data_IF_476471391006
#
_entry.id   IF_476471391006
#
_cell.length_a   1.000
_cell.length_b   1.000
_cell.length_c   1.000
_cell.angle_alpha   90.00
_cell.angle_beta   90.00
_cell.angle_gamma   90.00
#
_symmetry.space_group_name_H-M   'P 1'
#
loop_
_entity.id
_entity.type
_entity.pdbx_description
1 polymer ?
#
# COMPACT_ATOMS: atom_id res chain seq x y z
N UNK A 1 -12.52 2.01 12.00
CA UNK A 1 -11.06 2.35 11.95
C UNK A 1 -10.31 1.19 11.73
N UNK A 2 -10.61 0.26 12.43
CA UNK A 2 -9.21 -0.98 12.30
C UNK A 2 -9.74 -1.92 10.92
N UNK A 3 -11.64 -2.44 11.20
CA UNK A 3 -11.48 -2.87 10.13
C UNK A 3 -11.20 -2.63 8.62
N UNK A 4 -11.22 -1.05 8.80
CA UNK A 4 -10.93 -0.18 7.53
C UNK A 4 -9.52 -1.05 7.25
N UNK A 5 -8.18 -0.63 8.43
CA UNK A 5 -7.14 -0.56 8.41
C UNK A 5 -6.92 -2.07 7.83
N UNK A 6 -7.63 -3.13 8.41
CA UNK A 6 -7.43 -4.48 8.00
C UNK A 6 -7.81 -4.55 6.12
N UNK A 7 -8.89 -4.07 5.45
CA UNK A 7 -9.16 -3.92 4.15
C UNK A 7 -7.60 -3.47 3.70
N UNK A 8 -7.02 -2.63 4.56
CA UNK A 8 -5.80 -1.51 3.90
C UNK A 8 -4.43 -2.49 3.76
N UNK A 9 -4.53 -3.62 4.85
CA UNK A 9 -3.15 -4.62 5.02
C UNK A 9 -3.61 -5.48 3.58
N UNK A 10 -4.53 -5.62 3.18
CA UNK A 10 -4.94 -6.91 2.51
C UNK A 10 -4.48 -6.34 0.97
N UNK A 11 -5.24 -5.04 1.11
CA UNK A 11 -4.32 -4.07 -0.23
C UNK A 11 -2.90 -4.04 -0.31
N UNK A 12 -2.32 -3.53 0.93
CA UNK A 12 -0.85 -4.00 0.92
C UNK A 12 -0.33 -5.28 0.38
N UNK A 13 -0.95 -6.36 1.11
CA UNK A 13 -0.12 -7.85 0.69
C UNK A 13 -0.11 -7.92 -1.18
N UNK A 14 -1.45 -7.75 -1.34
CA UNK A 14 -1.39 -7.89 -3.18
C UNK A 14 -0.90 -6.62 -3.88
N UNK A 15 -0.41 -5.80 -3.59
CA UNK A 15 0.49 -4.64 -3.89
C UNK A 15 1.92 -5.25 -4.01
N UNK A 16 2.72 -5.36 -2.74
CA UNK A 16 3.84 -6.26 -2.78
C UNK A 16 4.25 -7.05 -3.11
N UNK A 17 3.09 -8.16 -3.51
CA UNK A 17 3.38 -9.27 -4.06
C UNK A 17 3.32 -9.16 -5.82
N UNK A 18 2.27 -8.55 -5.93
CA UNK A 18 2.21 -8.20 -7.29
C UNK A 18 3.38 -6.70 -7.67
N UNK A 19 3.91 -6.20 -7.16
CA UNK A 19 4.47 -4.79 -7.38
C UNK A 19 6.14 -5.07 -7.00
N UNK A 20 7.28 -4.79 -7.28
CA UNK A 20 8.42 -4.38 -6.36
C UNK A 20 8.29 -3.13 -5.50
N UNK A 21 6.85 -2.96 -5.41
CA UNK A 21 6.72 -1.69 -4.30
C UNK A 21 6.93 -2.04 -2.79
N UNK A 22 7.51 -1.59 -1.77
CA UNK A 22 7.12 -2.00 -0.11
C UNK A 22 6.66 -0.72 -0.03
N UNK A 23 5.52 -1.13 1.06
CA UNK A 23 5.07 0.08 1.70
C UNK A 23 5.91 0.63 2.73
N UNK A 24 6.02 1.82 3.32
CA UNK A 24 6.41 2.68 4.28
C UNK A 24 6.34 2.24 5.69
N UNK A 25 5.20 1.81 6.11
CA UNK A 25 4.69 1.77 7.24
C UNK A 25 4.20 0.05 7.40
N UNK A 26 4.39 -0.95 8.08
CA UNK A 26 3.85 -2.00 8.16
C UNK A 26 2.83 -2.42 9.25
N UNK A 27 1.59 -2.36 8.39
CA UNK A 27 0.47 -2.19 9.37
C UNK A 27 0.40 -4.40 10.08
N UNK A 28 0.37 -3.63 11.35
CA UNK A 28 0.23 -5.05 12.20
C UNK A 28 -1.02 -5.00 13.03
N UNK A 29 -0.93 -6.59 13.67
CA UNK A 29 -2.48 -6.65 14.05
C UNK A 29 -3.44 -5.59 15.09
N UNK A 30 -4.04 -5.75 15.20
CA UNK A 30 -5.39 -4.94 16.32
C UNK A 30 -5.43 -3.33 16.15
N UNK A 31 -4.95 -3.21 15.06
CA UNK A 31 -5.04 -1.79 14.81
C UNK A 31 -3.81 -0.97 14.91
N UNK A 32 -2.55 -1.85 14.73
CA UNK A 32 -0.92 -1.25 14.71
C UNK A 32 -0.82 -0.97 13.33
N UNK A 33 0.55 -0.01 13.08
CA UNK A 33 1.30 0.28 12.22
C UNK A 33 2.63 0.61 12.79
N UNK A 34 3.93 0.07 12.25
CA UNK A 34 5.08 0.39 12.48
C UNK A 34 5.76 1.34 11.53
N UNK A 35 6.57 2.15 12.25
CA UNK A 35 7.09 2.97 11.49
C UNK A 35 8.48 2.41 11.11
N UNK A 36 9.17 2.91 10.05
CA UNK A 36 10.89 2.31 9.51
C UNK A 36 11.36 2.11 10.32
N UNK A 37 11.62 3.01 11.73
CA UNK A 37 12.18 3.11 13.02
C UNK A 37 11.73 1.93 14.10
N UNK A 38 10.72 1.18 13.97
CA UNK A 38 10.44 0.04 14.32
C UNK A 38 9.51 0.69 15.67
N UNK A 39 9.14 1.66 15.89
CA UNK A 39 8.15 2.16 16.26
C UNK A 39 6.57 1.44 16.27
N UNK A 40 5.88 1.37 17.35
CA UNK A 40 3.98 1.13 17.03
C UNK A 40 3.60 2.17 17.29
N UNK A 41 2.92 2.48 16.40
CA UNK A 41 1.57 3.56 16.62
C UNK A 41 0.18 2.55 16.76
N UNK A 42 -0.59 3.28 16.79
CA UNK A 42 -2.27 2.58 17.19
C UNK A 42 -3.08 3.49 16.64
N UNK A 43 -4.09 2.81 15.94
CA UNK A 43 -5.32 3.91 15.15
C UNK A 43 -6.47 4.23 16.17
N UNK A 44 -6.70 3.31 17.39
CA UNK A 44 -7.36 2.98 18.31
C UNK A 44 -6.79 4.47 19.08
N UNK A 45 -8.15 5.19 19.14
CA UNK A 45 -8.26 6.60 20.41
C UNK A 45 -8.13 5.70 21.89
N UNK A 46 -7.90 4.78 22.33
CA UNK A 46 -8.58 4.58 24.09
C UNK A 46 -6.84 4.19 24.37
N UNK A 47 -6.48 4.89 25.27
CA UNK A 47 -5.36 4.84 25.96
C UNK A 47 -4.09 5.52 24.88
N UNK A 48 -4.36 6.81 24.00
CA UNK A 48 -3.22 7.20 23.33
C UNK A 48 -3.20 8.26 23.23
N UNK A 49 -2.60 9.15 22.76
CA UNK A 49 -2.10 10.42 22.87
C UNK A 49 -2.89 10.96 21.41
N UNK A 50 -3.27 11.95 21.62
CA UNK A 50 -3.34 12.53 19.98
C UNK A 50 -2.46 12.83 19.14
N UNK A 51 -1.28 13.06 19.68
CA UNK A 51 0.07 13.36 18.58
C UNK A 51 0.02 11.36 17.90
N UNK A 52 0.05 10.64 18.63
CA UNK A 52 0.32 9.59 18.68
C UNK A 52 -0.77 8.62 17.45
N UNK A 53 -1.86 9.33 18.02
CA UNK A 53 -2.75 8.66 17.22
C UNK A 53 -3.07 9.32 15.67
N UNK A 54 -2.67 10.50 15.71
CA UNK A 54 -2.71 11.67 14.68
C UNK A 54 -1.65 10.70 13.64
N UNK A 55 -0.32 10.46 14.72
CA UNK A 55 1.02 9.70 13.47
C UNK A 55 0.02 8.69 12.94
N UNK A 56 -0.62 7.71 13.65
CA UNK A 56 -1.01 6.91 13.09
C UNK A 56 -2.29 6.76 12.00
N UNK A 57 -2.69 7.58 12.20
CA UNK A 57 -3.48 7.56 11.02
C UNK A 57 -2.88 8.67 9.92
N UNK A 58 -1.99 9.25 10.11
CA UNK A 58 -1.03 10.16 9.19
C UNK A 58 -0.79 9.38 7.90
N UNK A 59 0.18 8.12 9.16
CA UNK A 59 0.56 6.75 8.43
C UNK A 59 0.19 5.48 7.71
N UNK A 60 -1.35 5.59 7.88
CA UNK A 60 -2.65 4.86 7.40
C UNK A 60 -2.85 5.63 5.92
N UNK A 61 -2.91 6.85 5.86
CA UNK A 61 -3.21 7.66 4.52
C UNK A 61 -2.13 7.65 3.51
N UNK A 62 -0.79 7.81 3.90
CA UNK A 62 0.26 7.38 3.32
C UNK A 62 0.55 5.87 2.88
N UNK A 63 0.41 5.25 3.35
CA UNK A 63 0.34 3.61 2.75
C UNK A 63 -0.94 3.89 2.06
N UNK A 64 -2.11 4.21 2.04
CA UNK A 64 -3.12 4.77 1.42
C UNK A 64 -2.65 5.04 -0.26
N UNK A 65 -2.53 6.38 0.13
CA UNK A 65 -1.14 6.73 -1.37
C UNK A 65 -0.92 5.98 -2.01
N UNK A 66 0.26 5.14 -1.27
CA UNK A 66 1.10 4.33 -2.14
C UNK A 66 0.65 3.49 -2.65
N UNK A 67 -0.45 2.71 -1.94
CA UNK A 67 -1.18 1.66 -2.83
C UNK A 67 -1.82 2.82 -3.92
N UNK A 68 -2.59 3.69 -3.87
CA UNK A 68 -3.07 3.95 -5.20
C UNK A 68 -2.33 4.30 -6.34
N UNK A 69 -1.00 5.41 -5.76
CA UNK A 69 -0.25 5.34 -7.12
C UNK A 69 0.25 4.32 -7.45
N UNK A 70 0.52 3.10 -7.25
CA UNK A 70 0.92 1.67 -7.51
C UNK A 70 -0.58 0.97 -8.22
N UNK A 71 -1.78 1.55 -8.31
CA UNK A 71 -2.46 0.67 -8.98
C UNK A 71 -3.04 1.92 -10.09
N UNK A 72 -2.45 2.80 -9.96
CA UNK A 72 -3.01 3.74 -11.33
C UNK A 72 -1.45 3.93 -12.34
N UNK A 73 -0.17 3.15 -11.92
CA UNK A 73 0.60 2.90 -12.73
C UNK A 73 0.63 1.72 -13.12
N UNK A 74 -0.22 0.37 -12.53
CA UNK A 74 -0.57 -0.58 -13.40
C UNK A 74 -1.30 -0.19 -14.55
N UNK A 75 -2.46 1.54 -14.51
CA UNK A 75 -3.33 1.61 -15.52
C UNK A 75 -2.93 1.55 -17.07
N UNK A 76 -1.79 1.98 -16.68
CA UNK A 76 -0.58 2.46 -17.54
C UNK A 76 -0.13 1.59 -18.29
N UNK A 77 0.41 0.26 -17.69
CA UNK A 77 1.06 -0.62 -18.09
C UNK A 77 0.32 -2.08 -19.05
N UNK A 78 -1.39 -1.88 -19.06
CA UNK A 78 -1.65 -2.22 -19.66
C UNK A 78 -2.36 -2.03 -20.64
N UNK A 79 -1.92 -0.49 -21.21
CA UNK A 79 -2.16 0.12 -22.10
C UNK A 79 -0.81 0.22 -23.24
N UNK A 80 0.17 -0.70 -22.62
CA UNK A 80 1.35 -0.53 -23.58
C UNK A 80 1.74 -2.21 -23.97
N UNK A 81 1.16 -3.17 -24.36
CA UNK A 81 1.10 -3.97 -24.58
C UNK A 81 0.30 -4.84 -25.46
N UNK A 82 0.23 -4.12 -27.01
CA UNK A 82 -0.59 -4.41 -28.01
C UNK A 82 0.91 -3.52 -29.09
N UNK A 83 0.93 -5.41 -29.48
CA UNK A 83 2.50 -4.83 -30.88
C UNK A 83 3.57 -5.03 -30.75
N UNK A 84 4.07 -6.27 -30.35
CA UNK A 84 5.30 -7.05 -31.19
C UNK A 84 5.62 -8.36 -31.47
N UNK A 85 4.36 -8.79 -31.89
CA UNK A 85 4.16 -9.86 -33.15
C UNK A 85 5.64 -9.88 -34.23
N UNK A 86 6.92 -9.88 -34.09
CA UNK A 86 7.89 -9.84 -35.77
C UNK A 86 6.76 -9.92 -37.10
N UNK A 87 6.83 -9.23 -37.98
CA UNK A 87 6.64 -9.66 -39.43
C UNK A 87 7.90 -10.78 -39.36
N UNK A 88 7.67 -11.86 -39.95
CA UNK A 88 8.48 -12.98 -40.91
C UNK A 88 7.92 -12.69 -42.46
N UNK A 89 8.15 -12.01 -43.30
CA UNK A 89 7.74 -12.08 -44.50
C UNK A 89 9.15 -13.19 -45.28
N UNK A 90 8.97 -13.64 -46.40
CA UNK A 90 9.63 -14.35 -47.26
C UNK A 90 10.53 -15.19 -46.69
N UNK A 91 10.23 -16.41 -47.35
CA UNK A 91 10.27 -17.15 -49.43
C UNK A 91 9.18 -17.79 -49.06
#
# INVERSE_FOLDING_TARGET
MINFLDCLNQAQQIIEHTSNIQLPFRIKDKGKLQDPDGQIYSIKWNGNSEENWTKALKMMLINMKWIIAALSTKKNKKAINIQSTPSTTDK
#
